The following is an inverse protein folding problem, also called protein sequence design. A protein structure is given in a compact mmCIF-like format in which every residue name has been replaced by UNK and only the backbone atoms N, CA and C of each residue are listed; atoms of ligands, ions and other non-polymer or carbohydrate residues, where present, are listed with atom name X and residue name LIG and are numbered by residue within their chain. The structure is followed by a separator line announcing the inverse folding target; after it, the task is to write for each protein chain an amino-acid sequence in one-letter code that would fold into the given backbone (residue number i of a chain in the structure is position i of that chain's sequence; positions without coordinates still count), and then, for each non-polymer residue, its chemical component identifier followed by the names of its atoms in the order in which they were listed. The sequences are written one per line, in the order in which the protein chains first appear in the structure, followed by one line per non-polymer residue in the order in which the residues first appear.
data_IF_336715024815
#
_entry.id   IF_336715024815
#
_cell.length_a   1.000
_cell.length_b   1.000
_cell.length_c   1.000
_cell.angle_alpha   90.00
_cell.angle_beta   90.00
_cell.angle_gamma   90.00
#
_symmetry.space_group_name_H-M   'P 1'
#
loop_
_entity.id
_entity.type
_entity.pdbx_description
1 polymer ?
#
# COMPACT_ATOMS: atom_id res chain seq x y z
N UNK A 1 1.62 -3.70 -0.77
CA UNK A 1 3.02 -3.59 -0.08
C UNK A 1 3.42 -3.41 1.32
N UNK A 2 4.45 -4.43 1.65
CA UNK A 2 4.51 -4.75 3.53
C UNK A 2 5.96 -4.14 3.32
N UNK A 3 6.37 -3.25 4.13
CA UNK A 3 7.77 -2.38 4.39
C UNK A 3 8.88 -3.07 2.62
N UNK A 4 9.91 -2.34 3.01
CA UNK A 4 11.01 -2.50 1.66
C UNK A 4 12.17 -3.11 2.16
N UNK A 5 12.20 -3.31 3.96
CA UNK A 5 12.87 -3.72 4.48
C UNK A 5 13.00 -5.00 5.17
N UNK A 6 14.05 -6.32 4.77
CA UNK A 6 13.22 -7.80 5.03
C UNK A 6 14.80 -7.77 5.86
N UNK A 7 14.47 -8.40 7.05
CA UNK A 7 15.74 -9.06 8.20
C UNK A 7 16.58 -10.40 6.66
N UNK A 8 17.87 -10.93 7.09
CA UNK A 8 18.71 -11.73 5.96
C UNK A 8 17.93 -13.08 6.51
N UNK A 9 16.85 -13.19 7.40
CA UNK A 9 16.35 -14.81 7.66
C UNK A 9 15.62 -14.85 7.45
N UNK A 10 14.10 -13.60 7.18
CA UNK A 10 12.85 -13.93 6.32
C UNK A 10 12.55 -12.72 5.42
N UNK A 11 11.45 -13.24 4.79
CA UNK A 11 10.55 -12.32 3.97
C UNK A 11 9.28 -11.68 4.64
N UNK A 12 9.19 -10.42 4.79
CA UNK A 12 8.64 -10.08 5.84
C UNK A 12 7.36 -9.94 4.86
N UNK A 13 5.65 -10.50 5.49
CA UNK A 13 4.64 -10.02 4.38
C UNK A 13 3.59 -10.86 5.09
N UNK A 14 2.37 -10.42 4.67
CA UNK A 14 1.10 -10.94 5.22
C UNK A 14 0.65 -12.19 4.43
N UNK A 15 -0.28 -13.33 4.84
CA UNK A 15 -0.58 -14.37 4.13
C UNK A 15 -1.64 -13.85 3.40
N UNK A 16 -1.37 -13.58 2.58
CA UNK A 16 -2.91 -12.90 1.19
C UNK A 16 -3.76 -14.33 0.61
N UNK A 17 -3.39 -15.50 0.35
CA UNK A 17 -4.07 -16.91 0.35
C UNK A 17 -3.18 -17.80 1.07
N UNK A 18 -4.47 -18.97 1.77
CA UNK A 18 -4.41 -20.09 2.39
C UNK A 18 -4.86 -20.84 2.46
N UNK A 19 -4.53 -22.29 2.54
CA UNK A 19 -5.77 -23.53 1.96
C UNK A 19 -6.92 -23.43 3.28
N UNK A 20 -7.40 -23.55 2.48
CA UNK A 20 -9.39 -23.79 3.38
C UNK A 20 -10.11 -24.67 2.38
N UNK A 21 -11.06 -25.24 2.74
CA UNK A 21 -11.90 -25.66 1.83
C UNK A 21 -13.13 -24.83 1.72
N UNK A 22 -13.63 -24.21 2.62
CA UNK A 22 -14.76 -23.33 2.75
C UNK A 22 -13.64 -21.69 1.67
N UNK A 23 -13.05 -22.24 0.98
CA UNK A 23 -12.44 -20.54 0.11
C UNK A 23 -13.11 -20.97 -1.38
N UNK A 24 -12.61 -19.99 -1.92
CA UNK A 24 -13.14 -19.55 -3.09
C UNK A 24 -12.19 -19.56 -4.79
N UNK A 25 -11.38 -20.02 -4.52
CA UNK A 25 -9.97 -20.22 -5.21
C UNK A 25 -9.22 -21.15 -5.30
N UNK A 26 -8.98 -21.71 -6.52
CA UNK A 26 -8.08 -22.75 -6.90
C UNK A 26 -6.61 -22.47 -7.55
N UNK A 27 -5.81 -23.24 -6.25
CA UNK A 27 -4.20 -23.09 -6.12
C UNK A 27 -3.34 -24.25 -6.29
N UNK A 28 -2.70 -24.30 -6.53
CA UNK A 28 -1.94 -25.75 -7.16
C UNK A 28 -2.49 -26.78 -6.54
N UNK A 29 -3.66 -27.18 -7.50
CA UNK A 29 -4.21 -27.96 -7.16
C UNK A 29 -5.60 -27.94 -6.13
N UNK A 30 -5.70 -27.37 -4.94
CA UNK A 30 -6.25 -27.03 -3.69
C UNK A 30 -7.15 -25.82 -3.77
N UNK A 31 -7.85 -25.76 -2.93
CA UNK A 31 -9.46 -25.31 -2.50
C UNK A 31 -8.04 -23.64 -1.39
N UNK A 32 -8.27 -22.40 -2.09
CA UNK A 32 -8.23 -21.34 -1.20
C UNK A 32 -8.31 -20.14 -0.68
N UNK A 33 -8.63 -19.88 0.39
CA UNK A 33 -9.61 -18.61 1.02
C UNK A 33 -8.30 -17.48 0.59
N UNK A 34 -8.68 -16.29 -0.12
CA UNK A 34 -8.59 -14.90 0.20
C UNK A 34 -8.38 -14.17 1.58
N UNK A 35 -7.52 -14.12 2.39
CA UNK A 35 -7.46 -13.13 3.59
C UNK A 35 -7.14 -11.84 3.10
N UNK A 36 -8.10 -10.21 3.32
CA UNK A 36 -8.05 -9.33 3.41
C UNK A 36 -7.68 -8.35 4.56
N UNK A 37 -7.41 -8.99 5.50
CA UNK A 37 -7.12 -8.34 6.79
C UNK A 37 -5.92 -8.86 7.21
N UNK A 38 -4.63 -7.42 7.37
CA UNK A 38 -3.44 -8.12 7.85
C UNK A 38 -3.14 -8.74 9.10
N UNK A 39 -4.00 -8.06 9.86
CA UNK A 39 -4.00 -8.78 11.18
C UNK A 39 -4.44 -10.24 11.53
N UNK A 40 -5.12 -11.07 10.51
CA UNK A 40 -5.32 -12.36 10.33
C UNK A 40 -4.37 -13.10 9.94
N UNK A 41 -3.21 -12.94 9.83
CA UNK A 41 -2.66 -13.57 9.27
C UNK A 41 -1.23 -14.27 10.66
N UNK A 42 -1.11 -13.37 11.28
CA UNK A 42 -1.04 -14.10 12.87
C UNK A 42 -1.83 -15.50 13.28
N UNK A 43 -3.03 -15.19 12.80
CA UNK A 43 -4.24 -16.55 13.34
C UNK A 43 -3.75 -17.68 12.07
N UNK A 44 -3.57 -17.58 11.20
CA UNK A 44 -3.34 -18.14 9.95
C UNK A 44 -2.20 -19.07 9.90
N UNK A 45 -1.11 -18.14 10.77
CA UNK A 45 0.11 -18.91 11.02
C UNK A 45 0.28 -19.20 12.74
N UNK A 46 -0.71 -19.28 13.18
CA UNK A 46 -1.26 -19.81 14.65
C UNK A 46 0.35 -21.19 14.88
N UNK A 47 0.16 -22.09 14.38
CA UNK A 47 1.21 -23.16 14.25
C UNK A 47 2.46 -22.98 14.00
N UNK A 48 2.82 -22.10 13.44
CA UNK A 48 4.28 -21.55 13.01
C UNK A 48 4.66 -20.37 13.57
N UNK A 49 5.05 -20.33 14.85
CA UNK A 49 5.73 -19.03 15.94
C UNK A 49 7.12 -18.56 15.09
N UNK A 50 7.60 -19.47 14.46
CA UNK A 50 8.84 -18.72 13.67
C UNK A 50 8.52 -17.58 12.79
N UNK A 51 7.03 -17.56 12.18
CA UNK A 51 6.89 -17.19 11.27
C UNK A 51 6.49 -15.48 11.95
N UNK A 52 6.69 -15.35 13.20
CA UNK A 52 6.61 -13.90 13.87
C UNK A 52 7.94 -13.12 14.21
N UNK A 53 8.15 -12.52 13.77
CA UNK A 53 9.12 -11.47 13.47
C UNK A 53 9.02 -10.28 13.93
N UNK A 54 9.82 -9.68 14.83
CA UNK A 54 10.45 -8.43 15.14
C UNK A 54 10.90 -7.89 14.06
N UNK A 55 10.49 -6.32 13.36
CA UNK A 55 11.06 -6.03 12.45
C UNK A 55 11.51 -4.48 12.92
N UNK A 56 13.23 -4.16 13.06
CA UNK A 56 13.43 -3.20 13.65
C UNK A 56 13.17 -1.58 12.89
N UNK A 57 12.95 -1.84 11.89
CA UNK A 57 12.63 -0.88 10.78
C UNK A 57 11.02 -0.05 11.19
N UNK A 58 10.20 -1.21 11.47
CA UNK A 58 8.64 -0.94 11.37
C UNK A 58 8.56 -0.60 13.12
N UNK A 59 9.36 -1.49 14.03
CA UNK A 59 9.69 -1.61 15.40
C UNK A 59 8.29 -2.40 16.11
N UNK A 60 7.57 -3.20 15.33
CA UNK A 60 6.73 -4.25 15.96
C UNK A 60 7.11 -5.66 15.81
N UNK A 61 6.46 -6.80 15.89
CA UNK A 61 5.86 -7.86 15.55
C UNK A 61 5.16 -8.05 14.26
N UNK A 62 5.83 -8.10 13.38
CA UNK A 62 5.45 -8.92 11.94
C UNK A 62 5.48 -10.10 11.64
N UNK A 63 4.32 -10.38 10.51
CA UNK A 63 4.61 -11.92 9.87
C UNK A 63 5.17 -11.64 9.21
N UNK A 64 6.38 -13.26 8.88
CA UNK A 64 7.26 -13.33 7.69
C UNK A 64 7.42 -14.74 7.65
N UNK A 65 7.83 -15.21 6.55
CA UNK A 65 8.15 -16.23 6.33
C UNK A 65 9.69 -16.44 6.09
N UNK A 66 10.10 -17.75 7.12
CA UNK A 66 11.53 -17.77 6.53
C UNK A 66 11.99 -18.03 5.23
N UNK A 67 13.09 -17.50 4.85
CA UNK A 67 14.10 -17.77 3.34
C UNK A 67 13.75 -18.87 3.14
N UNK A 68 14.22 -20.01 3.72
CA UNK A 68 14.48 -21.62 3.23
C UNK A 68 13.66 -21.85 3.08
N UNK A 69 11.75 -21.65 3.01
CA UNK A 69 11.04 -22.14 3.05
C UNK A 69 10.24 -21.31 1.38
N UNK A 70 10.84 -20.69 0.95
CA UNK A 70 10.77 -20.20 0.07
C UNK A 70 10.88 -20.58 -1.39
N UNK A 71 9.64 -21.54 -1.76
CA UNK A 71 9.70 -22.45 -3.02
C UNK A 71 9.62 -21.66 -4.09
N UNK A 72 9.17 -20.31 -4.51
CA UNK A 72 8.86 -19.70 -5.48
C UNK A 72 8.70 -18.62 -4.95
N UNK A 73 9.23 -17.44 -5.77
CA UNK A 73 8.90 -15.90 -6.14
C UNK A 73 8.13 -15.39 -7.24
N UNK A 74 7.06 -14.83 -7.11
CA UNK A 74 6.10 -14.62 -8.20
C UNK A 74 6.60 -13.04 -8.02
N UNK A 75 7.08 -12.78 -9.55
CA UNK A 75 7.73 -11.17 -9.90
C UNK A 75 5.75 -10.25 -10.44
N UNK A 76 5.92 -9.52 -10.20
CA UNK A 76 5.11 -8.60 -10.93
C UNK A 76 4.91 -8.12 -12.42
N UNK A 77 6.80 -7.80 -12.28
CA UNK A 77 7.08 -7.62 -14.35
C UNK A 77 7.32 -8.74 -15.28
N UNK A 78 8.15 -9.81 -14.18
CA UNK A 78 7.45 -11.16 -15.05
C UNK A 78 6.17 -11.80 -15.67
N UNK A 79 5.35 -11.48 -14.30
CA UNK A 79 3.90 -11.98 -14.82
C UNK A 79 3.51 -10.93 -15.58
N UNK A 80 3.91 -9.51 -16.16
CA UNK A 80 3.19 -8.81 -17.07
C UNK A 80 4.27 -9.10 -18.28
N UNK A 81 5.05 -9.53 -18.46
CA UNK A 81 6.24 -10.00 -19.33
C UNK A 81 5.27 -11.52 -20.02
N UNK A 82 4.98 -12.37 -19.27
CA UNK A 82 4.63 -13.58 -19.46
C UNK A 82 2.93 -13.41 -19.76
N UNK A 83 1.86 -12.53 -19.44
CA UNK A 83 0.56 -12.09 -19.99
C UNK A 83 0.73 -11.71 -21.28
N UNK A 84 1.39 -11.03 -21.53
CA UNK A 84 2.40 -10.09 -22.82
C UNK A 84 2.45 -11.28 -23.84
N UNK A 85 3.56 -12.30 -23.81
CA UNK A 85 3.90 -13.00 -24.57
C UNK A 85 2.94 -14.27 -24.71
N UNK A 86 2.08 -14.62 -23.62
CA UNK A 86 1.13 -15.67 -23.62
C UNK A 86 -0.12 -15.15 -23.15
N UNK A 87 -0.66 -14.38 -23.69
CA UNK A 87 -1.95 -13.76 -23.53
C UNK A 87 -2.62 -15.27 -23.18
N UNK A 88 -3.06 -15.92 -23.52
CA UNK A 88 -4.24 -17.57 -23.27
C UNK A 88 -3.74 -18.06 -21.59
N UNK A 89 -2.83 -17.67 -21.18
CA UNK A 89 -2.85 -17.48 -19.71
C UNK A 89 -3.99 -16.90 -18.93
N UNK A 90 -4.73 -15.91 -19.54
CA UNK A 90 -5.90 -15.41 -19.11
C UNK A 90 -7.23 -15.96 -19.65
N UNK A 91 -8.38 -16.02 -18.65
CA UNK A 91 -9.56 -16.68 -18.72
C UNK A 91 -10.70 -16.08 -20.29
N UNK A 92 -10.11 -15.27 -21.01
CA UNK A 92 -10.48 -14.72 -22.29
C UNK A 92 -11.75 -13.57 -21.61
N UNK A 93 -12.04 -13.07 -20.13
CA UNK A 93 -12.97 -12.28 -19.92
C UNK A 93 -12.74 -10.99 -20.10
N UNK A 94 -13.67 -10.06 -20.35
CA UNK A 94 -13.57 -9.10 -20.98
C UNK A 94 -12.54 -8.13 -19.25
N UNK A 95 -12.69 -8.58 -18.24
CA UNK A 95 -11.61 -8.13 -17.70
C UNK A 95 -10.39 -8.50 -17.71
N UNK A 96 -10.15 -9.43 -18.03
CA UNK A 96 -8.35 -9.73 -18.73
C UNK A 96 -8.42 -9.47 -20.33
N UNK A 97 -9.26 -8.94 -20.78
CA UNK A 97 -9.16 -8.16 -22.16
C UNK A 97 -8.73 -6.74 -22.04
N UNK A 98 -9.35 -6.25 -21.10
CA UNK A 98 -8.75 -5.05 -20.28
C UNK A 98 -7.29 -4.81 -19.74
N UNK A 99 -7.38 -5.88 -19.31
CA UNK A 99 -5.95 -5.63 -18.97
C UNK A 99 -4.66 -5.74 -20.00
N UNK A 100 -4.85 -7.00 -20.78
CA UNK A 100 -4.23 -6.93 -21.81
C UNK A 100 -3.84 -5.60 -23.10
N UNK A 101 -5.16 -5.27 -23.41
CA UNK A 101 -4.89 -3.31 -23.64
C UNK A 101 -4.24 -2.79 -22.80
N UNK A 102 -4.29 -2.92 -21.07
CA UNK A 102 -3.51 -1.84 -20.38
C UNK A 102 -1.61 -2.52 -21.19
N UNK A 103 -1.96 -4.03 -20.71
CA UNK A 103 -0.23 -4.31 -21.11
C UNK A 103 0.24 -3.71 -22.15
N UNK A 104 -0.52 -4.45 -23.32
CA UNK A 104 -0.18 -3.30 -24.58
C UNK A 104 0.27 -1.97 -24.86
N UNK A 105 -0.38 -1.07 -23.84
CA UNK A 105 -0.21 -0.08 -23.48
C UNK A 105 1.22 0.43 -23.15
N UNK A 106 1.60 -0.62 -21.86
CA UNK A 106 2.83 -0.38 -21.06
C UNK A 106 3.85 -0.80 -21.95
N UNK A 107 3.91 -1.93 -22.99
CA UNK A 107 4.98 -2.30 -23.91
C UNK A 107 5.18 -1.37 -24.76
N UNK A 108 4.24 -0.77 -25.50
CA UNK A 108 4.39 0.58 -26.34
C UNK A 108 5.01 2.05 -25.87
N UNK A 109 5.10 1.88 -24.65
CA UNK A 109 5.58 2.84 -24.11
C UNK A 109 7.37 2.49 -23.18
N UNK A 110 7.67 1.51 -23.37
CA UNK A 110 8.67 1.11 -22.93
C UNK A 110 9.07 1.19 -21.26
N UNK A 111 7.48 0.08 -20.49
CA UNK A 111 7.30 0.98 -19.31
C UNK A 111 6.59 -0.50 -18.23
N UNK A 112 7.67 -1.44 -19.08
CA UNK A 112 7.59 -2.91 -18.35
C UNK A 112 8.58 -3.39 -17.62
N UNK A 113 9.25 -2.52 -17.64
CA UNK A 113 10.92 -2.48 -16.84
C UNK A 113 10.46 -1.61 -15.42
N UNK A 114 9.56 -0.84 -15.59
CA UNK A 114 8.85 0.11 -14.17
C UNK A 114 7.02 -0.31 -13.97
N UNK A 115 6.76 -1.07 -14.21
CA UNK A 115 5.00 -1.24 -13.82
C UNK A 115 4.77 -2.76 -14.29
N UNK A 116 4.46 -3.43 -13.05
CA UNK A 116 4.16 -4.62 -13.52
C UNK A 116 2.36 -5.11 -12.66
N UNK A 117 2.11 -6.46 -12.70
CA UNK A 117 0.70 -6.83 -12.37
C UNK A 117 1.14 -7.25 -11.59
N UNK A 118 0.29 -7.23 -10.25
CA UNK A 118 0.04 -8.23 -8.96
C UNK A 118 -1.29 -8.65 -8.82
N UNK A 119 -1.65 -8.80 -7.61
CA UNK A 119 -2.53 -9.22 -7.04
C UNK A 119 -3.47 -10.42 -7.80
N UNK A 120 -4.43 -10.60 -8.00
CA UNK A 120 -5.42 -12.01 -8.23
C UNK A 120 -4.84 -12.78 -9.67
N UNK A 121 -3.94 -11.47 -10.20
CA UNK A 121 -3.36 -11.93 -12.21
C UNK A 121 -2.25 -12.38 -11.70
N UNK A 122 -1.17 -11.74 -10.66
CA UNK A 122 0.16 -12.54 -10.50
C UNK A 122 0.03 -14.18 -10.10
N UNK A 123 -0.71 -14.56 -9.43
CA UNK A 123 -0.62 -15.91 -8.84
C UNK A 123 -1.73 -16.58 -9.91
N UNK A 124 -2.25 -16.12 -10.77
CA UNK A 124 -3.05 -16.80 -11.55
C UNK A 124 -4.64 -17.18 -11.38
N UNK A 125 -5.03 -16.19 -10.67
CA UNK A 125 -6.76 -16.66 -10.09
C UNK A 125 -7.58 -15.70 -9.71
N UNK A 126 -7.14 -15.02 -11.11
CA UNK A 126 -7.88 -14.15 -11.28
C UNK A 126 -9.21 -14.61 -12.04
N UNK A 127 -10.59 -13.62 -11.49
CA UNK A 127 -11.55 -14.29 -12.72
C UNK A 127 -12.41 -12.88 -12.84
N UNK A 128 -13.69 -13.38 -13.81
CA UNK A 128 -13.92 -12.46 -14.13
C UNK A 128 -14.76 -10.89 -13.39
N UNK A 129 -14.66 -10.67 -12.21
CA UNK A 129 -14.82 -10.15 -10.84
C UNK A 129 -13.45 -9.45 -10.71
N UNK A 130 -12.90 -10.03 -10.49
CA UNK A 130 -10.99 -9.21 -9.98
C UNK A 130 -11.13 -8.00 -10.62
N UNK A 131 -10.42 -7.12 -9.45
CA UNK A 131 -9.82 -5.71 -10.03
C UNK A 131 -8.90 -6.50 -10.69
N UNK A 132 -8.05 -5.28 -11.23
CA UNK A 132 -7.01 -4.96 -11.87
C UNK A 132 -5.64 -3.76 -10.90
N UNK A 133 -4.73 -4.70 -10.27
CA UNK A 133 -3.91 -4.43 -9.47
C UNK A 133 -2.66 -3.92 -10.48
N UNK A 134 -2.00 -3.25 -10.45
CA UNK A 134 -0.87 -2.83 -11.11
C UNK A 134 0.09 -2.28 -10.03
N UNK A 135 1.34 -2.17 -10.07
CA UNK A 135 2.10 -1.84 -9.00
C UNK A 135 3.54 -0.93 -10.00
N UNK A 136 4.27 -0.34 -9.47
CA UNK A 136 5.03 0.69 -10.31
C UNK A 136 6.28 1.01 -9.34
N UNK A 137 7.05 1.33 -10.30
CA UNK A 137 8.33 1.32 -9.18
C UNK A 137 9.15 2.78 -9.52
N UNK A 138 9.79 3.26 -8.20
CA UNK A 138 10.31 4.33 -8.65
C UNK A 138 9.86 5.96 -9.03
N UNK A 139 10.19 6.70 -9.13
CA UNK A 139 9.89 8.37 -9.73
C UNK A 139 9.06 7.75 -11.32
N UNK A 140 9.89 6.97 -12.19
CA UNK A 140 9.91 6.68 -13.11
C UNK A 140 8.41 6.22 -13.39
N UNK A 141 8.22 4.64 -12.61
CA UNK A 141 7.09 3.87 -12.50
C UNK A 141 6.38 4.88 -12.73
N UNK A 142 6.10 6.03 -10.97
CA UNK A 142 4.80 6.75 -11.17
C UNK A 142 4.50 7.58 -11.57
N UNK A 143 5.45 8.12 -13.20
CA UNK A 143 5.16 9.05 -14.24
C UNK A 143 4.70 8.15 -15.43
N UNK A 144 5.06 6.96 -15.08
CA UNK A 144 4.48 6.54 -16.65
C UNK A 144 3.22 5.84 -15.98
N UNK A 145 2.63 5.35 -14.97
CA UNK A 145 1.38 5.17 -14.14
C UNK A 145 0.57 6.79 -14.31
N UNK A 146 1.20 7.82 -13.97
CA UNK A 146 0.41 8.73 -13.92
C UNK A 146 -0.05 9.04 -15.74
N UNK A 147 0.84 8.61 -16.44
CA UNK A 147 0.36 8.82 -18.05
C UNK A 147 -0.45 7.82 -18.43
N UNK A 148 -0.59 6.59 -17.76
CA UNK A 148 -1.52 5.43 -18.05
C UNK A 148 -2.97 5.91 -18.16
N UNK A 149 -2.52 6.05 -16.79
CA UNK A 149 -4.20 6.56 -15.72
C UNK A 149 -4.71 7.91 -16.40
N UNK A 150 -4.15 8.89 -17.53
CA UNK A 150 -5.10 10.18 -18.38
C UNK A 150 -5.67 9.22 -19.52
N UNK A 151 -5.25 8.13 -20.20
CA UNK A 151 -5.28 7.48 -21.17
C UNK A 151 -7.23 6.96 -21.00
N UNK A 152 -7.69 7.55 -21.10
CA UNK A 152 -9.35 7.50 -21.07
C UNK A 152 -10.05 6.70 -22.05
N UNK A 153 -9.60 5.98 -23.39
CA UNK A 153 -9.87 4.96 -24.00
C UNK A 153 -9.50 3.71 -23.08
N UNK A 154 -8.82 4.02 -22.03
CA UNK A 154 -7.76 2.29 -21.13
C UNK A 154 -9.48 2.36 -20.27
N UNK A 155 -8.53 3.53 -19.32
CA UNK A 155 -9.15 3.77 -18.06
C UNK A 155 -9.92 5.27 -17.99
N UNK A 156 -10.83 4.64 -17.03
CA UNK A 156 -12.35 6.02 -16.97
C UNK A 156 -11.62 6.54 -15.48
N UNK A 157 -11.76 7.78 -14.91
CA UNK A 157 -11.68 8.18 -13.60
C UNK A 157 -13.21 7.90 -12.96
N UNK A 158 -13.15 8.25 -11.83
CA UNK A 158 -14.36 7.93 -11.11
C UNK A 158 -15.02 9.13 -10.91
N UNK A 159 -16.10 9.36 -11.76
CA UNK A 159 -17.01 10.25 -12.31
C UNK A 159 -18.47 9.69 -11.52
N UNK A 160 -18.84 10.94 -11.58
CA UNK A 160 -20.65 10.87 -11.14
C UNK A 160 -20.96 9.80 -9.63
N UNK A 161 -21.51 8.83 -10.17
CA UNK A 161 -22.27 7.91 -9.58
C UNK A 161 -21.40 6.87 -9.18
N UNK A 162 -20.04 7.00 -10.04
CA UNK A 162 -18.90 5.78 -10.01
C UNK A 162 -18.06 6.43 -8.81
N UNK A 163 -18.16 8.04 -8.50
CA UNK A 163 -17.56 8.15 -7.74
C UNK A 163 -17.71 7.89 -6.17
N UNK A 164 -18.99 8.87 -6.30
CA UNK A 164 -20.32 7.72 -5.24
C UNK A 164 -20.08 6.79 -4.48
N UNK A 165 -19.86 5.65 -5.28
CA UNK A 165 -20.04 4.55 -4.96
C UNK A 165 -18.20 3.84 -4.33
N UNK A 166 -17.49 4.77 -5.27
CA UNK A 166 -16.12 4.72 -4.03
C UNK A 166 -15.89 5.50 -2.85
N UNK A 167 -17.11 6.57 -2.84
CA UNK A 167 -17.04 7.71 -1.71
C UNK A 167 -17.78 6.10 -0.66
N UNK A 168 -18.79 5.69 -0.81
CA UNK A 168 -19.80 4.66 -0.24
C UNK A 168 -18.44 3.65 0.43
N UNK A 169 -17.98 3.01 0.14
CA UNK A 169 -17.06 2.08 -0.68
C UNK A 169 -15.50 2.21 0.89
N UNK A 170 -14.93 3.77 0.76
CA UNK A 170 -14.03 4.47 1.49
C UNK A 170 -14.32 5.08 2.57
N UNK A 171 -15.71 5.51 3.11
CA UNK A 171 -15.86 5.91 3.71
C UNK A 171 -16.20 4.88 4.98
N UNK A 172 -16.28 3.98 4.98
CA UNK A 172 -16.52 2.82 6.62
C UNK A 172 -15.19 2.52 6.92
N UNK A 173 -13.69 3.20 6.30
CA UNK A 173 -12.76 2.88 6.91
C UNK A 173 -11.84 4.12 7.30
N UNK A 174 -12.68 5.58 6.54
CA UNK A 174 -11.94 6.92 6.49
C UNK A 174 -12.97 7.96 7.77
N UNK A 175 -13.60 7.11 8.83
CA UNK A 175 -13.84 7.62 9.57
C UNK A 175 -13.59 8.95 10.17
N UNK A 176 -14.32 10.42 10.51
CA UNK A 176 -13.69 11.65 10.24
C UNK A 176 -13.62 12.15 9.32
N UNK A 177 -13.10 11.99 8.00
CA UNK A 177 -13.19 12.94 6.94
C UNK A 177 -14.85 13.41 6.69
N UNK A 178 -14.24 14.24 5.73
CA UNK A 178 -15.77 15.22 4.92
C UNK A 178 -15.46 14.63 3.63
N UNK A 179 -17.18 14.83 3.11
CA UNK A 179 -17.00 14.10 2.08
C UNK A 179 -16.18 14.75 0.52
N UNK A 180 -15.78 16.05 1.13
CA UNK A 180 -15.09 16.63 -0.32
C UNK A 180 -13.61 16.48 0.16
N UNK A 181 -13.41 16.26 1.01
CA UNK A 181 -11.92 15.94 1.63
C UNK A 181 -11.48 14.26 1.34
N UNK A 182 -12.48 13.32 1.52
CA UNK A 182 -11.98 12.21 1.09
C UNK A 182 -12.14 12.42 -0.33
N UNK A 183 -12.85 13.09 -1.43
CA UNK A 183 -12.89 12.96 -2.64
C UNK A 183 -11.55 13.17 -3.14
N UNK A 184 -11.08 14.75 -2.70
CA UNK A 184 -9.81 15.09 -2.90
C UNK A 184 -8.32 14.64 -2.86
N UNK A 185 -8.81 13.34 -1.37
CA UNK A 185 -7.80 12.36 -1.31
C UNK A 185 -7.71 11.11 -1.91
N UNK A 186 -8.61 10.97 -2.49
CA UNK A 186 -9.15 9.58 -3.56
C UNK A 186 -8.53 10.08 -4.35
N UNK A 187 -8.80 10.99 -4.97
CA UNK A 187 -8.46 11.85 -6.46
C UNK A 187 -7.14 11.93 -7.37
N UNK A 188 -6.46 12.06 -5.67
CA UNK A 188 -4.69 11.32 -5.64
C UNK A 188 -3.96 10.47 -6.47
N UNK A 189 -4.69 9.47 -6.21
CA UNK A 189 -4.57 7.84 -6.27
C UNK A 189 -4.55 8.07 -7.52
N UNK A 190 -3.61 6.49 -8.25
CA UNK A 190 -3.35 6.03 -9.27
C UNK A 190 -4.77 4.87 -9.17
N UNK A 191 -6.27 5.42 -9.56
CA UNK A 191 -7.13 4.32 -9.41
C UNK A 191 -8.24 5.05 -10.55
N UNK A 192 -8.64 3.90 -11.15
CA UNK A 192 -10.42 4.31 -11.88
C UNK A 192 -11.10 3.20 -12.37
N UNK A 193 -11.66 2.84 -13.36
CA UNK A 193 -12.61 2.00 -13.97
C UNK A 193 -11.98 1.51 -15.55
N UNK A 194 -11.63 0.29 -15.83
CA UNK A 194 -11.53 -0.09 -16.81
C UNK A 194 -12.27 0.26 -18.20
N UNK A 195 -12.36 0.51 -19.06
CA UNK A 195 -13.23 1.22 -19.75
C UNK A 195 -14.21 -0.40 -20.73
N UNK A 196 -14.14 -1.45 -21.01
CA UNK A 196 -14.29 -2.54 -21.28
C UNK A 196 -15.65 -3.01 -19.89
N UNK A 197 -14.64 -3.98 -19.26
CA UNK A 197 -15.72 -4.54 -18.41
C UNK A 197 -15.93 -3.30 -17.45
N UNK A 198 -15.42 -2.14 -16.91
CA UNK A 198 -15.86 -1.60 -16.05
C UNK A 198 -15.07 -2.06 -14.52
N UNK A 199 -14.34 -2.62 -14.50
CA UNK A 199 -13.38 -3.51 -13.55
C UNK A 199 -12.72 -2.38 -12.75
N UNK A 200 -12.24 -1.92 -11.11
CA UNK A 200 -11.75 -1.06 -10.56
C UNK A 200 -9.77 -2.12 -11.21
N UNK A 201 -9.32 -0.36 -11.23
CA UNK A 201 -7.96 -0.63 -11.87
C UNK A 201 -6.97 0.33 -10.49
N UNK A 202 -6.20 -0.10 -10.24
CA UNK A 202 -5.06 0.44 -9.56
C UNK A 202 -3.78 0.84 -9.79
N UNK A 203 -2.68 1.31 -9.55
CA UNK A 203 -1.56 1.34 -9.39
C UNK A 203 -0.90 1.60 -8.33
N UNK A 204 -0.15 0.51 -7.48
CA UNK A 204 0.91 1.21 -6.38
C UNK A 204 1.74 1.51 -6.58
N UNK A 205 1.99 2.58 -5.85
CA UNK A 205 3.03 3.32 -6.55
C UNK A 205 4.54 2.79 -5.09
N UNK A 206 5.76 2.06 -5.61
CA UNK A 206 6.55 1.38 -4.72
C UNK A 206 7.84 2.11 -5.26
N UNK A 207 8.66 2.27 -3.80
CA UNK A 207 10.03 2.70 -4.11
C UNK A 207 10.82 1.98 -5.46
N UNK A 208 12.09 2.68 -5.51
CA UNK A 208 12.82 2.13 -6.97
C UNK A 208 13.70 0.61 -6.24
N UNK A 209 13.90 0.18 -7.10
CA UNK A 209 14.92 -0.75 -7.05
C UNK A 209 15.96 -0.63 -6.28
N UNK A 210 16.57 -0.68 -5.18
CA UNK A 210 17.80 -0.20 -4.44
C UNK A 210 17.68 0.70 -3.94
N UNK A 211 16.60 1.63 -3.74
CA UNK A 211 16.21 2.16 -2.80
C UNK A 211 16.67 1.87 -1.33
N UNK A 212 17.37 2.58 -0.42
CA UNK A 212 17.98 2.52 0.85
C UNK A 212 17.03 3.41 1.88
N UNK A 213 16.08 4.35 1.30
CA UNK A 213 15.41 5.40 2.45
C UNK A 213 15.34 4.15 3.66
N UNK A 214 14.77 3.37 3.91
CA UNK A 214 14.83 2.73 5.32
C UNK A 214 15.62 2.03 5.76
N UNK A 215 16.82 1.83 4.79
CA UNK A 215 17.58 0.79 5.10
C UNK A 215 18.71 1.30 6.49
N UNK A 216 18.46 0.56 7.56
CA UNK A 216 19.66 0.36 9.13
C UNK A 216 18.52 1.89 9.34
N UNK A 217 17.33 1.85 9.76
CA UNK A 217 16.73 2.59 10.22
C UNK A 217 16.04 1.88 11.69
N UNK A 218 15.84 1.97 12.73
CA UNK A 218 15.39 1.68 13.84
C UNK A 218 13.97 2.52 14.79
N UNK A 219 13.10 1.83 14.46
CA UNK A 219 11.99 2.46 15.11
C UNK A 219 11.51 1.83 16.86
N UNK A 220 11.70 2.57 17.55
CA UNK A 220 11.14 1.99 18.83
C UNK A 220 9.72 3.26 19.15
N UNK A 221 8.80 2.28 19.32
CA UNK A 221 7.57 3.03 20.05
C UNK A 221 7.81 3.97 21.49
N UNK A 222 6.98 4.90 21.95
CA UNK A 222 6.99 5.45 22.43
C UNK A 222 5.60 5.58 23.38
N UNK A 223 4.42 5.64 22.06
CA UNK A 223 3.26 5.32 22.67
C UNK A 223 2.20 5.76 21.28
N UNK A 224 1.12 6.22 21.61
CA UNK A 224 0.25 7.42 20.73
C UNK A 224 -0.59 8.27 21.15
N UNK A 225 -0.51 9.15 19.42
CA UNK A 225 -0.67 10.41 19.42
C UNK A 225 -2.19 10.94 18.12
N UNK A 226 -2.72 11.48 18.73
CA UNK A 226 -3.47 11.77 17.49
C UNK A 226 -3.44 13.34 17.17
N UNK A 227 -3.12 14.13 16.23
CA UNK A 227 -2.89 15.88 15.90
C UNK A 227 -3.17 15.80 14.55
N UNK A 228 -3.54 17.30 14.63
CA UNK A 228 -3.50 18.40 13.13
C UNK A 228 -1.93 18.44 12.93
N UNK A 229 -1.86 17.91 11.66
CA UNK A 229 -0.37 18.48 11.42
C UNK A 229 -0.40 19.08 9.65
N UNK A 230 -0.02 19.65 9.27
CA UNK A 230 0.42 19.78 8.19
C UNK A 230 1.82 19.15 7.10
N UNK A 231 1.29 19.39 6.28
CA UNK A 231 2.47 18.47 5.22
C UNK A 231 3.35 19.35 5.26
N UNK A 232 4.74 18.87 5.20
CA UNK A 232 6.19 19.99 4.52
C UNK A 232 6.75 19.84 3.41
N UNK A 233 6.85 18.44 3.66
CA UNK A 233 7.26 17.73 2.58
C UNK A 233 6.56 16.41 1.81
N UNK A 234 6.36 16.18 0.65
CA UNK A 234 5.57 15.27 0.31
C UNK A 234 6.21 14.18 -0.74
N UNK A 235 7.25 14.43 -1.46
CA UNK A 235 8.40 13.57 -2.38
C UNK A 235 8.25 12.59 -1.98
N UNK A 236 9.25 12.06 -0.98
CA UNK A 236 9.10 10.33 -0.29
C UNK A 236 7.97 10.09 -0.06
N UNK A 237 6.43 10.78 -0.02
CA UNK A 237 5.36 10.27 0.12
C UNK A 237 4.55 9.86 -1.20
N UNK A 238 5.01 9.87 -2.41
CA UNK A 238 4.60 9.41 -3.34
C UNK A 238 4.92 7.92 -3.75
N UNK A 239 5.69 7.49 -2.87
CA UNK A 239 6.06 6.01 -3.22
C UNK A 239 5.63 5.14 -1.84
N UNK A 240 5.53 3.96 -1.37
CA UNK A 240 5.60 2.98 -0.43
C UNK A 240 6.33 2.66 0.08
N UNK A 241 7.19 2.07 1.11
CA UNK A 241 6.49 3.43 2.53
C UNK A 241 6.08 4.57 1.94
N UNK A 242 5.33 5.61 2.31
CA UNK A 242 5.04 7.11 2.82
C UNK A 242 5.28 7.41 3.65
N UNK A 243 7.14 8.53 3.02
CA UNK A 243 7.14 9.74 4.45
C UNK A 243 7.20 10.74 3.77
N UNK A 244 6.20 11.51 4.73
CA UNK A 244 5.85 12.47 4.58
C UNK A 244 6.70 13.80 5.63
N UNK A 245 7.41 14.99 5.46
CA UNK A 245 7.12 16.14 6.35
C UNK A 245 6.28 16.28 7.07
N UNK A 246 5.97 16.87 8.44
CA UNK A 246 5.04 17.37 8.89
C UNK A 246 5.60 18.39 10.05
N UNK A 247 4.64 19.10 9.75
CA UNK A 247 4.48 20.29 11.44
C UNK A 247 3.58 20.11 11.92
N UNK A 248 3.95 19.71 13.80
CA UNK A 248 2.51 19.09 14.13
C UNK A 248 1.79 20.95 14.82
N UNK A 249 0.52 20.69 14.18
CA UNK A 249 -0.25 22.51 14.55
C UNK A 249 -1.26 21.79 15.70
N UNK A 250 -1.65 21.14 16.04
CA UNK A 250 -2.39 21.10 17.19
C UNK A 250 -2.21 19.62 18.09
N UNK A 251 -2.09 19.20 19.08
CA UNK A 251 -2.36 18.08 19.68
C UNK A 251 -3.86 17.73 20.02
N UNK A 252 -4.59 16.77 19.10
CA UNK A 252 -5.76 16.31 19.89
C UNK A 252 -6.21 15.48 21.07
N UNK A 253 -4.89 14.06 20.68
CA UNK A 253 -4.86 13.59 21.77
C UNK A 253 -3.42 12.90 22.06
N UNK A 254 -3.19 12.25 23.41
CA UNK A 254 -1.82 11.71 23.50
C UNK A 254 -1.67 10.85 24.78
N UNK A 255 -1.05 9.73 25.02
CA UNK A 255 -0.75 8.64 25.44
C UNK A 255 0.57 9.44 26.64
N UNK A 256 1.51 10.21 26.25
CA UNK A 256 2.24 11.17 26.89
C UNK A 256 1.99 12.25 27.71
N UNK A 257 2.52 12.93 28.61
CA UNK A 257 2.34 13.84 29.04
C UNK A 257 3.48 15.46 28.32
N UNK A 258 2.97 16.21 28.56
CA UNK A 258 3.31 17.54 28.23
C UNK A 258 3.79 17.10 26.80
N UNK A 259 2.45 16.64 25.89
CA UNK A 259 2.05 16.64 24.39
C UNK A 259 2.36 17.63 23.67
N UNK A 260 1.94 18.70 24.22
CA UNK A 260 2.35 20.40 23.33
C UNK A 260 3.47 20.60 23.20
N UNK A 261 4.75 20.57 24.30
CA UNK A 261 5.73 20.30 24.19
C UNK A 261 6.66 19.66 23.14
N UNK A 262 6.63 18.34 23.80
CA UNK A 262 6.75 17.17 22.55
C UNK A 262 6.48 16.84 21.33
N UNK A 263 5.00 17.35 20.73
CA UNK A 263 4.84 17.88 19.71
C UNK A 263 5.78 18.54 18.49
N UNK A 264 6.20 19.56 18.87
CA UNK A 264 7.51 20.50 18.42
C UNK A 264 8.33 19.49 18.01
N UNK A 265 9.11 18.45 18.12
CA UNK A 265 9.86 17.57 18.04
C UNK A 265 9.45 16.42 16.91
N UNK A 266 8.21 16.31 16.83
CA UNK A 266 7.62 14.90 15.57
C UNK A 266 7.45 16.31 14.39
N UNK A 267 8.51 15.30 13.31
CA UNK A 267 8.81 16.05 11.95
C UNK A 267 8.47 14.92 10.82
N UNK A 268 8.20 13.84 11.16
CA UNK A 268 7.86 13.52 9.61
C UNK A 268 6.25 12.01 10.26
N UNK A 269 5.64 11.64 9.10
CA UNK A 269 4.72 11.15 9.16
C UNK A 269 5.15 9.67 8.18
N UNK A 270 5.01 8.49 8.62
CA UNK A 270 5.43 7.10 7.88
C UNK A 270 4.17 6.23 7.92
N UNK A 271 3.63 6.14 6.65
CA UNK A 271 2.97 4.86 6.10
C UNK A 271 3.04 3.55 5.45
N UNK A 272 3.08 2.56 6.19
CA UNK A 272 3.01 1.48 5.55
C UNK A 272 1.61 0.87 4.93
N UNK A 273 0.53 1.86 4.49
CA UNK A 273 -0.55 1.42 4.69
C UNK A 273 -0.81 2.62 3.07
N UNK A 274 -0.64 1.81 1.63
CA UNK A 274 -0.95 2.21 1.08
C UNK A 274 -1.82 2.92 0.48
N UNK A 275 -2.73 2.53 1.38
CA UNK A 275 -4.31 4.02 0.96
C UNK A 275 -3.91 5.31 1.16
N UNK A 276 -2.77 5.83 1.71
CA UNK A 276 -1.77 7.09 2.24
C UNK A 276 -0.66 7.32 1.12
N UNK A 277 -0.32 6.38 0.69
CA UNK A 277 0.69 6.86 -0.99
C UNK A 277 0.73 7.58 -1.44
N UNK A 278 0.72 8.73 -2.11
CA UNK A 278 0.66 9.66 -2.85
C UNK A 278 -0.92 10.86 -2.34
N UNK A 279 -1.16 9.95 -1.09
CA UNK A 279 -2.44 10.55 -0.45
C UNK A 279 -2.41 12.60 -0.19
N UNK A 280 -1.23 12.87 0.23
CA UNK A 280 -1.55 14.04 0.66
C UNK A 280 -0.36 15.08 -0.22
N UNK A 281 -0.31 15.80 -0.06
CA UNK A 281 0.75 17.42 -0.83
C UNK A 281 1.14 18.54 -0.18
N UNK A 282 2.62 19.08 0.28
CA UNK A 282 2.96 19.94 0.81
C UNK A 282 1.68 21.22 0.46
N UNK A 283 1.35 21.90 2.26
CA UNK A 283 0.26 22.49 2.51
C UNK A 283 -1.07 21.95 2.64
N UNK A 284 -1.26 20.75 2.58
CA UNK A 284 -2.04 19.63 3.07
C UNK A 284 -2.47 20.36 4.62
N UNK A 285 -3.38 20.00 5.16
CA UNK A 285 -3.67 19.68 6.83
C UNK A 285 -4.42 18.21 7.05
N UNK A 286 -3.79 17.32 7.88
CA UNK A 286 -4.11 16.16 8.25
C UNK A 286 -4.71 15.95 9.04
N UNK A 287 -5.70 15.32 9.87
CA UNK A 287 -6.15 14.35 10.96
C UNK A 287 -5.27 13.43 11.23
N UNK A 288 -4.24 13.17 12.07
CA UNK A 288 -3.64 12.22 11.71
C UNK A 288 -3.22 11.47 13.52
N UNK A 289 -3.58 10.33 12.99
CA UNK A 289 -3.74 9.38 14.73
C UNK A 289 -3.14 8.21 14.68
N UNK A 290 -1.97 8.04 14.83
CA UNK A 290 -0.68 6.85 14.98
C UNK A 290 0.14 6.36 15.79
N UNK A 291 0.63 5.76 16.06
CA UNK A 291 2.03 5.30 16.58
C UNK A 291 3.20 6.39 17.08
N UNK A 292 3.36 6.89 17.64
CA UNK A 292 4.68 7.83 18.16
C UNK A 292 5.84 6.90 18.25
N UNK A 293 6.65 7.34 17.46
CA UNK A 293 8.12 6.52 17.13
C UNK A 293 9.02 7.35 17.63
N UNK A 294 9.88 6.94 18.27
CA UNK A 294 11.54 7.43 17.74
C UNK A 294 12.09 6.75 17.10
N UNK A 295 12.25 7.65 15.77
CA UNK A 295 13.44 7.26 14.38
C UNK A 295 14.96 7.34 14.71
N UNK A 296 15.56 5.70 14.64
CA UNK A 296 17.34 6.39 14.41
C UNK A 296 17.45 5.74 13.25
N UNK A 297 18.41 6.70 12.45
CA UNK A 297 18.99 6.62 11.25
C UNK A 297 20.07 5.99 11.43
N UNK A 298 21.26 5.46 10.31
CA UNK A 298 21.81 5.17 10.43
C UNK A 298 23.75 5.98 10.72
N UNK A 299 23.39 6.92 10.78
CA UNK A 299 24.50 8.07 11.38
C UNK A 299 23.83 8.56 12.82
N UNK A 300 23.08 8.20 13.56
CA UNK A 300 22.73 8.12 14.95
C UNK A 300 21.87 9.46 15.34
N UNK A 301 21.61 9.91 14.18
CA UNK A 301 20.57 11.24 13.70
C UNK A 301 19.15 11.26 14.30
N UNK A 302 18.57 11.05 15.29
CA UNK A 302 17.50 10.60 15.44
C UNK A 302 16.17 11.91 15.51
N UNK A 303 15.03 11.22 15.20
CA UNK A 303 13.80 12.51 15.35
C UNK A 303 12.32 11.57 16.14
N UNK A 304 11.37 11.76 16.61
CA UNK A 304 9.99 11.37 16.14
C UNK A 304 9.32 11.89 15.06
N UNK A 305 8.82 10.99 14.87
CA UNK A 305 7.33 10.25 14.22
C UNK A 305 6.24 10.23 14.51
N UNK A 306 5.44 9.74 13.41
CA UNK A 306 4.17 9.21 13.69
C UNK A 306 3.71 7.98 12.70
N UNK A 307 3.46 6.95 12.71
CA UNK A 307 3.91 6.18 12.17
C UNK A 307 2.28 5.10 11.86
N UNK A 308 2.01 4.61 11.02
CA UNK A 308 0.50 4.11 10.33
C UNK A 308 0.69 2.89 9.96
N UNK A 309 0.30 1.65 10.50
CA UNK A 309 1.09 0.34 10.23
C UNK A 309 -0.15 -0.81 10.34
N UNK A 310 -0.29 -1.80 9.45
CA UNK A 310 -1.69 -2.10 9.70
C UNK A 310 -1.53 -3.62 10.30
N UNK A 311 -0.53 -3.19 11.03
CA UNK A 311 0.06 -4.77 12.02
C UNK A 311 -0.59 -4.59 13.18
N UNK A 312 -1.35 -3.74 13.63
CA UNK A 312 -1.50 -3.52 15.01
C UNK A 312 -2.93 -4.53 15.36
N UNK A 313 -3.12 -4.94 15.86
CA UNK A 313 -4.32 -5.53 16.19
C UNK A 313 -5.60 -4.79 17.27
N UNK A 314 -5.16 -3.89 17.67
CA UNK A 314 -5.57 -3.01 18.59
C UNK A 314 -6.40 -1.98 18.31
N UNK A 315 -5.49 -1.13 17.31
CA UNK A 315 -6.19 0.12 16.85
C UNK A 315 -5.71 0.23 15.79
N UNK A 316 -6.99 0.87 15.05
CA UNK A 316 -7.09 1.72 13.43
C UNK A 316 -6.41 2.90 13.43
N UNK A 317 -5.24 2.82 12.96
CA UNK A 317 -4.27 4.08 12.84
C UNK A 317 -5.03 5.37 11.52
N UNK A 318 -5.43 6.07 11.46
CA UNK A 318 -5.47 6.84 10.27
C UNK A 318 -5.06 8.31 10.05
N UNK A 319 -5.00 8.50 8.55
CA UNK A 319 -4.23 9.98 8.11
C UNK A 319 -5.30 10.23 6.87
N UNK A 320 -6.45 11.79 7.30
CA UNK A 320 -7.26 12.29 6.92
C UNK A 320 -6.90 13.55 6.68
N UNK A 321 -6.86 14.32 5.48
CA UNK A 321 -6.97 15.26 4.64
C UNK A 321 -8.55 16.17 4.83
N UNK A 322 -7.55 17.41 6.03
CA UNK A 322 -8.54 17.89 6.64
C UNK A 322 -9.15 19.43 5.95
N UNK A 323 -7.86 19.86 5.58
CA UNK A 323 -7.60 20.96 4.44
C UNK A 323 -7.07 21.29 3.77
#
# INVERSE_FOLDING_TARGET
MIGDVHPGSHWLGYVKYYPDERGDRTLFGRTYRQNTVVSKAFGILADRPECYVYSPAIGCVITGVPRDDVVMHYSCRQALAALHETPDLLDGSAVSQDLLAVIGWIMAHEADDVIGVTGSFLVGVAGARSDIDLVCYGPRGYEAAQHLFTERSLIRPYEGETLTRLYLRRAKYMAGSSFDMLLRQEARKLQGLTTGAGAHINCEPLRADGDRTFHDVFAQEVGHISVLARITDHHEGLATPALYGIDVETVIASTIDESEVFARRITHLRSYLGAYTGAFRQGDTVHLSGRLVHIQGPTGTGGFGIELTPWSATESYLANLAR
#
